data_IF_646801364583
#
_entry.id   IF_646801364583
#
_cell.length_a   1.000
_cell.length_b   1.000
_cell.length_c   1.000
_cell.angle_alpha   90.00
_cell.angle_beta   90.00
_cell.angle_gamma   90.00
#
_symmetry.space_group_name_H-M   'P 1'
#
loop_
_entity.id
_entity.type
_entity.pdbx_description
1 polymer ?
#
# COMPACT_ATOMS: atom_id res chain seq x y z
N UNK A 1 17.37 -8.51 2.02
CA UNK A 1 15.46 -8.14 2.00
C UNK A 1 15.20 -9.16 2.80
N UNK A 2 15.04 -10.18 2.80
CA UNK A 2 14.65 -11.45 3.91
C UNK A 2 14.40 -11.06 5.46
N UNK A 3 16.26 -11.07 5.99
CA UNK A 3 16.15 -11.03 7.56
C UNK A 3 15.58 -9.57 7.70
N UNK A 4 15.57 -8.03 7.17
CA UNK A 4 15.11 -7.25 7.39
C UNK A 4 13.30 -7.22 7.35
N UNK A 5 12.78 -8.37 6.09
CA UNK A 5 10.99 -8.36 6.19
C UNK A 5 10.78 -9.43 7.47
N UNK A 6 11.75 -10.46 7.39
CA UNK A 6 11.43 -11.46 8.82
C UNK A 6 11.88 -10.87 10.27
N UNK A 7 12.19 -9.33 10.24
CA UNK A 7 12.62 -8.78 11.40
C UNK A 7 10.95 -7.90 11.85
N UNK A 8 10.25 -7.71 10.97
CA UNK A 8 8.84 -6.73 11.16
C UNK A 8 7.88 -8.12 10.62
N UNK A 9 7.77 -9.01 10.16
CA UNK A 9 6.64 -9.92 10.55
C UNK A 9 6.78 -11.32 10.81
N UNK A 10 6.29 -11.93 11.43
CA UNK A 10 5.27 -13.35 11.38
C UNK A 10 5.32 -13.72 10.61
N UNK A 11 5.16 -15.26 10.88
CA UNK A 11 4.66 -16.25 10.34
C UNK A 11 5.14 -16.07 8.79
N UNK A 12 6.58 -16.13 8.50
CA UNK A 12 7.09 -16.00 6.94
C UNK A 12 8.18 -16.95 6.89
N UNK A 13 8.29 -17.16 6.02
CA UNK A 13 10.12 -17.76 5.40
C UNK A 13 10.34 -17.79 4.22
N UNK A 14 11.79 -17.55 4.08
CA UNK A 14 12.58 -17.25 2.74
C UNK A 14 11.88 -17.61 1.33
N UNK A 15 11.07 -19.24 1.27
CA UNK A 15 10.41 -19.71 0.03
C UNK A 15 9.28 -19.15 0.19
N UNK A 16 8.46 -18.42 0.98
CA UNK A 16 7.22 -17.49 0.77
C UNK A 16 7.79 -16.07 0.45
N UNK A 17 8.57 -15.71 0.93
CA UNK A 17 8.77 -14.39 0.55
C UNK A 17 9.71 -14.19 -0.89
N UNK A 18 10.50 -15.08 -1.44
CA UNK A 18 11.20 -15.46 -2.57
C UNK A 18 9.81 -15.68 -3.58
N UNK A 19 9.14 -16.68 -3.33
CA UNK A 19 7.57 -16.42 -4.04
C UNK A 19 6.85 -15.50 -4.38
N UNK A 20 6.62 -14.85 -3.64
CA UNK A 20 6.14 -13.55 -3.38
C UNK A 20 6.80 -12.53 -4.30
N UNK A 21 8.27 -12.07 -4.07
CA UNK A 21 8.68 -11.42 -4.69
C UNK A 21 9.35 -11.48 -6.26
N UNK A 22 8.59 -12.95 -6.41
CA UNK A 22 8.85 -13.48 -8.06
C UNK A 22 7.93 -13.08 -9.02
N UNK A 23 6.76 -12.74 -8.17
CA UNK A 23 5.55 -12.11 -8.89
C UNK A 23 5.60 -10.50 -9.04
N UNK A 24 6.51 -9.88 -8.74
CA UNK A 24 6.85 -8.06 -8.61
C UNK A 24 7.05 -7.63 -9.92
N UNK A 25 6.65 -6.85 -10.51
CA UNK A 25 7.54 -5.89 -11.80
C UNK A 25 8.57 -5.19 -11.20
N UNK A 26 9.19 -4.72 -9.96
CA UNK A 26 10.28 -4.59 -9.79
C UNK A 26 10.36 -4.19 -8.22
N UNK A 27 11.82 -3.85 -7.22
CA UNK A 27 11.90 -3.34 -6.37
C UNK A 27 12.46 -2.07 -6.22
N UNK A 28 12.25 -1.20 -5.02
CA UNK A 28 13.13 -0.02 -4.74
C UNK A 28 14.11 -0.46 -3.78
N UNK A 29 15.45 -0.19 -3.51
CA UNK A 29 16.24 -0.82 -2.60
C UNK A 29 16.77 0.97 -1.84
N UNK A 30 16.35 0.59 -1.09
CA UNK A 30 17.66 1.80 0.14
C UNK A 30 18.51 0.96 0.80
N UNK A 31 19.87 1.17 0.19
CA UNK A 31 21.01 1.01 0.97
C UNK A 31 21.95 1.94 1.40
N UNK A 32 22.42 1.47 2.29
CA UNK A 32 23.38 2.21 3.35
C UNK A 32 24.89 2.60 2.75
N UNK A 33 25.14 3.68 2.62
CA UNK A 33 26.61 3.83 1.47
C UNK A 33 27.63 3.43 2.02
N UNK A 34 27.90 3.09 3.14
CA UNK A 34 28.90 2.68 4.05
C UNK A 34 29.20 1.51 3.44
N UNK A 35 28.69 1.04 3.30
CA UNK A 35 28.66 -0.99 3.14
C UNK A 35 27.56 -1.60 2.35
N UNK A 36 26.94 -0.92 1.68
CA UNK A 36 25.61 -1.66 0.49
C UNK A 36 24.60 -2.41 1.30
N UNK A 37 24.37 -2.21 2.75
CA UNK A 37 23.53 -3.13 3.06
C UNK A 37 22.07 -2.51 3.28
N UNK A 38 21.33 -3.60 2.83
CA UNK A 38 19.77 -3.09 2.58
C UNK A 38 19.46 -2.57 3.68
N UNK A 39 18.76 -1.24 4.02
CA UNK A 39 18.75 -0.69 5.00
C UNK A 39 16.53 -0.60 5.33
N UNK A 40 15.82 -0.82 3.91
CA UNK A 40 14.91 -0.68 3.19
C UNK A 40 14.66 -1.22 1.83
N UNK A 41 13.52 -1.55 1.39
CA UNK A 41 12.79 -1.35 0.44
C UNK A 41 10.99 -1.23 0.41
N UNK A 42 10.73 -1.33 -1.36
CA UNK A 42 9.50 -1.15 -1.73
C UNK A 42 9.23 -2.36 -2.64
N UNK A 43 8.34 -3.13 -2.35
CA UNK A 43 7.82 -4.02 -4.13
C UNK A 43 6.87 -2.89 -5.05
N UNK A 44 7.12 -3.58 -5.94
CA UNK A 44 6.16 -2.95 -6.88
C UNK A 44 5.84 -3.88 -8.00
N UNK A 45 4.40 -3.29 -8.73
CA UNK A 45 4.06 -3.98 -9.57
C UNK A 45 2.82 -2.69 -10.43
N UNK A 46 3.48 -2.98 -11.81
CA UNK A 46 2.75 -2.46 -12.58
C UNK A 46 1.92 -3.43 -13.87
N UNK A 47 0.64 -2.94 -13.45
CA UNK A 47 -0.43 -3.92 -14.98
C UNK A 47 -1.52 -2.93 -15.21
N UNK A 48 -2.38 -3.23 -16.21
CA UNK A 48 -3.20 -2.54 -16.86
C UNK A 48 -4.82 -3.55 -16.44
N UNK A 49 -6.03 -2.63 -15.98
CA UNK A 49 -7.35 -3.12 -15.79
C UNK A 49 -8.09 -2.46 -16.66
N UNK A 50 -9.50 -3.13 -16.77
CA UNK A 50 -10.93 -2.79 -17.77
C UNK A 50 -11.68 -2.41 -16.08
N UNK A 51 -12.27 -1.21 -16.03
CA UNK A 51 -13.15 -1.26 -15.13
C UNK A 51 -14.74 -0.28 -16.03
N UNK A 52 -15.65 -0.62 -15.74
CA UNK A 52 -17.35 0.61 -16.51
C UNK A 52 -16.38 0.45 -18.29
N UNK A 53 -15.82 -0.81 -18.74
CA UNK A 53 -15.37 -0.54 -20.02
C UNK A 53 -13.98 0.04 -20.41
N UNK A 54 -13.48 0.95 -19.17
CA UNK A 54 -12.67 2.23 -19.78
C UNK A 54 -11.11 1.08 -18.99
N UNK A 55 -10.27 0.89 -20.12
CA UNK A 55 -8.75 0.62 -19.63
C UNK A 55 -8.25 1.45 -18.71
N UNK A 56 -7.61 1.06 -17.10
CA UNK A 56 -6.74 1.88 -16.74
C UNK A 56 -5.65 1.50 -16.03
N UNK A 57 -4.89 2.34 -15.81
CA UNK A 57 -3.22 1.62 -15.20
C UNK A 57 -3.35 1.28 -13.94
N UNK A 58 -2.33 0.60 -12.97
CA UNK A 58 -2.03 0.83 -11.72
C UNK A 58 -0.50 0.59 -11.53
N UNK A 59 -0.15 1.11 -10.12
CA UNK A 59 1.20 0.25 -9.56
C UNK A 59 0.94 0.19 -8.31
N UNK A 60 0.71 -1.17 -7.95
CA UNK A 60 0.76 -1.64 -6.65
C UNK A 60 2.02 -1.46 -6.28
N UNK A 61 2.19 -0.86 -4.17
CA UNK A 61 3.33 -0.90 -4.33
C UNK A 61 2.98 -2.04 -2.94
N UNK A 62 4.03 -3.27 -2.80
CA UNK A 62 3.37 -4.33 -2.04
C UNK A 62 4.57 -3.89 -0.73
N UNK A 63 4.95 -4.96 -0.20
CA UNK A 63 6.08 -4.71 1.46
C UNK A 63 6.73 -3.10 0.82
N UNK A 64 6.86 -2.54 2.40
CA UNK A 64 7.71 -1.29 1.98
C UNK A 64 8.05 -1.52 3.72
N UNK A 65 9.20 -1.56 3.84
CA UNK A 65 9.98 -1.83 4.93
C UNK A 65 11.06 -0.81 5.25
N UNK A 66 11.39 -0.42 6.22
CA UNK A 66 12.84 0.76 6.20
C UNK A 66 12.57 0.25 8.03
N UNK A 67 14.11 0.05 8.08
CA UNK A 67 14.86 -0.15 9.46
C UNK A 67 14.34 1.19 10.08
N UNK A 68 14.24 1.37 11.51
CA UNK A 68 13.76 2.48 12.44
C UNK A 68 14.82 3.38 12.20
N UNK A 69 16.52 3.35 12.50
CA UNK A 69 16.93 4.41 12.59
C UNK A 69 16.92 5.24 10.73
N UNK A 70 16.54 4.71 10.10
CA UNK A 70 16.21 5.62 8.71
C UNK A 70 14.58 5.86 8.45
N UNK A 71 13.87 5.96 9.69
CA UNK A 71 12.61 6.67 9.63
C UNK A 71 12.67 8.06 9.04
N UNK A 72 11.84 8.78 8.47
CA UNK A 72 11.69 9.94 8.30
C UNK A 72 12.79 10.50 6.69
N UNK A 73 13.33 9.25 6.17
CA UNK A 73 14.19 9.35 4.91
C UNK A 73 13.19 9.20 3.64
N UNK A 74 13.14 10.28 3.16
CA UNK A 74 12.07 10.36 1.94
C UNK A 74 12.79 9.28 1.27
N UNK A 75 13.63 8.96 0.12
CA UNK A 75 14.73 8.33 -0.70
C UNK A 75 13.68 7.45 -1.35
N UNK A 76 12.80 6.33 -0.41
CA UNK A 76 11.90 5.80 -0.60
C UNK A 76 11.04 6.48 -1.39
N UNK A 77 10.21 7.55 -1.09
CA UNK A 77 9.31 8.07 -1.25
C UNK A 77 9.97 8.35 -2.89
N UNK A 78 10.64 9.41 -2.93
CA UNK A 78 11.09 10.35 -4.09
C UNK A 78 11.15 9.07 -5.35
N UNK A 79 11.96 7.74 -4.96
CA UNK A 79 12.07 6.85 -5.89
C UNK A 79 10.93 6.42 -6.50
N UNK A 80 9.95 6.41 -5.00
CA UNK A 80 8.41 6.07 -5.99
C UNK A 80 8.01 6.66 -7.11
N UNK A 81 7.88 8.11 -6.57
CA UNK A 81 7.23 9.25 -7.36
C UNK A 81 7.90 9.11 -8.56
N UNK A 82 9.61 9.58 -8.67
CA UNK A 82 10.05 9.19 -9.92
C UNK A 82 9.66 8.20 -10.63
N UNK A 83 9.42 6.91 -9.95
CA UNK A 83 8.94 5.66 -11.05
C UNK A 83 7.33 6.15 -11.57
N UNK A 84 6.38 6.93 -10.44
CA UNK A 84 5.07 7.23 -11.09
C UNK A 84 5.39 8.28 -12.30
N UNK A 85 6.05 8.98 -11.85
CA UNK A 85 6.37 10.11 -13.32
C UNK A 85 6.55 9.75 -14.67
N UNK A 86 7.68 8.00 -14.56
CA UNK A 86 8.08 7.71 -15.78
C UNK A 86 6.94 6.92 -15.89
N UNK A 87 5.62 6.38 -15.15
CA UNK A 87 4.62 5.75 -16.02
C UNK A 87 3.74 6.64 -16.38
N UNK A 88 3.71 7.82 -15.87
CA UNK A 88 2.73 8.48 -16.34
C UNK A 88 2.73 9.26 -17.46
N UNK A 89 4.22 9.41 -17.83
CA UNK A 89 4.80 10.39 -19.52
C UNK A 89 4.49 8.84 -20.20
N UNK A 90 4.78 7.88 -20.11
CA UNK A 90 4.71 6.77 -21.27
C UNK A 90 3.13 7.10 -21.34
N UNK A 91 1.90 7.10 -20.63
CA UNK A 91 0.73 6.86 -20.33
C UNK A 91 -0.26 7.60 -20.60
N UNK A 92 0.11 8.73 -20.99
CA UNK A 92 -0.31 10.39 -20.69
C UNK A 92 -1.99 10.73 -20.28
N UNK A 93 -2.70 9.39 -21.66
CA UNK A 93 -4.30 9.59 -21.76
C UNK A 93 -4.71 8.75 -20.78
N UNK A 94 -4.58 7.49 -20.28
CA UNK A 94 -4.98 6.67 -19.54
C UNK A 94 -5.21 6.92 -17.91
N UNK A 95 -6.39 7.06 -17.35
CA UNK A 95 -6.24 7.11 -15.48
C UNK A 95 -5.11 5.75 -14.85
N UNK A 96 -4.70 6.43 -14.11
CA UNK A 96 -3.53 5.55 -13.59
C UNK A 96 -3.65 6.07 -12.19
N UNK A 97 -3.34 5.01 -11.13
CA UNK A 97 -3.71 4.64 -10.08
C UNK A 97 -2.52 3.87 -9.44
N UNK A 98 -2.45 4.61 -7.72
CA UNK A 98 -1.27 4.19 -6.50
C UNK A 98 -2.56 2.66 -5.99
N UNK A 99 -2.26 1.52 -5.75
CA UNK A 99 -2.99 0.10 -5.14
C UNK A 99 -2.30 0.02 -4.09
N UNK A 100 -2.94 -0.02 -3.14
CA UNK A 100 -2.31 -0.49 -2.16
C UNK A 100 -3.05 -1.06 -0.93
N UNK A 101 -2.64 -2.31 -0.02
CA UNK A 101 -3.35 -3.08 1.15
C UNK A 101 -2.74 -2.49 2.50
N UNK A 102 -3.24 -1.54 3.27
CA UNK A 102 -3.10 -1.30 4.32
C UNK A 102 -3.45 -2.63 5.65
N UNK A 103 -2.09 -3.15 6.37
CA UNK A 103 -2.61 -3.78 6.88
C UNK A 103 -2.41 -2.90 8.85
N UNK A 104 -1.95 -2.30 8.54
CA UNK A 104 -1.96 -1.02 9.88
C UNK A 104 -2.82 0.53 9.18
N UNK A 105 -2.59 1.08 10.30
CA UNK A 105 -3.12 2.34 9.92
C UNK A 105 -1.93 3.33 9.68
N UNK A 106 -0.99 3.46 9.90
CA UNK A 106 0.43 3.91 9.28
C UNK A 106 0.28 4.29 7.73
N UNK A 107 0.17 2.96 7.08
CA UNK A 107 0.00 2.93 5.43
C UNK A 107 -1.33 3.68 5.56
N UNK A 108 -2.41 3.64 5.52
CA UNK A 108 -3.35 4.07 5.55
C UNK A 108 -3.16 5.49 5.83
N UNK A 109 -2.77 6.42 6.56
CA UNK A 109 -2.33 7.62 6.50
C UNK A 109 -1.63 8.07 5.82
N UNK A 110 -0.16 7.29 4.89
CA UNK A 110 0.13 7.61 3.80
C UNK A 110 -0.72 7.59 2.63
N UNK A 111 -1.63 7.33 2.15
CA UNK A 111 -2.70 7.55 1.39
C UNK A 111 -3.04 9.01 2.09
N UNK A 112 -4.16 8.88 3.02
CA UNK A 112 -5.07 10.38 3.86
C UNK A 112 -4.29 11.30 3.30
N UNK A 113 -2.70 11.51 3.52
CA UNK A 113 -2.00 12.35 3.65
C UNK A 113 -1.17 13.04 2.60
N UNK A 114 -1.66 12.23 1.51
CA UNK A 114 -1.02 12.55 0.15
C UNK A 114 -1.52 12.38 -1.19
N UNK A 115 -2.58 12.07 -0.58
CA UNK A 115 -4.17 11.72 -1.89
C UNK A 115 -5.26 13.04 -1.59
N UNK A 116 -5.70 13.36 -2.56
CA UNK A 116 -6.97 14.31 -2.91
C UNK A 116 -7.88 13.16 -2.67
N UNK A 117 -8.00 12.98 -4.01
CA UNK A 117 -9.06 10.99 -4.56
C UNK A 117 -8.45 10.03 -3.66
N UNK A 118 -9.18 9.57 -3.37
CA UNK A 118 -8.70 8.39 -2.76
C UNK A 118 -10.42 7.22 -1.96
N UNK A 119 -9.15 6.16 -2.02
CA UNK A 119 -10.34 5.37 -1.50
C UNK A 119 -9.67 3.92 -0.12
N UNK A 120 -10.23 3.36 0.77
CA UNK A 120 -11.96 4.44 1.48
C UNK A 120 -11.62 5.98 2.19
N UNK A 121 -12.34 6.28 1.97
CA UNK A 121 -12.76 7.92 2.49
C UNK A 121 -13.50 8.08 4.11
N UNK A 122 -13.10 8.86 4.94
CA UNK A 122 -13.82 8.89 6.05
C UNK A 122 -14.85 10.09 5.57
N UNK A 123 -14.84 10.81 4.41
CA UNK A 123 -16.19 11.67 4.26
C UNK A 123 -16.89 11.21 3.11
N UNK A 124 -16.60 9.66 2.80
CA UNK A 124 -17.37 9.00 1.81
C UNK A 124 -16.21 9.18 0.55
N UNK A 125 -16.64 8.66 -0.37
CA UNK A 125 -16.11 8.84 -1.58
C UNK A 125 -16.82 8.57 -3.19
N UNK A 126 -16.15 9.20 -3.98
CA UNK A 126 -16.48 8.59 -5.52
C UNK A 126 -16.54 7.52 -5.11
N UNK A 127 -18.11 6.68 -6.13
CA UNK A 127 -18.07 5.11 -6.20
C UNK A 127 -16.96 4.94 -7.46
N UNK A 128 -16.51 5.63 -8.25
CA UNK A 128 -15.86 4.75 -9.04
C UNK A 128 -14.65 4.52 -8.22
N UNK A 129 -13.78 5.29 -7.40
CA UNK A 129 -12.57 4.68 -6.64
C UNK A 129 -13.22 3.23 -5.30
N UNK A 130 -14.03 3.14 -5.43
CA UNK A 130 -14.72 2.02 -4.79
C UNK A 130 -14.70 1.30 -5.77
N UNK A 131 -15.08 0.82 -7.21
CA UNK A 131 -15.36 0.11 -8.18
C UNK A 131 -14.07 -0.14 -9.02
N UNK A 132 -12.84 0.72 -8.75
CA UNK A 132 -11.54 0.47 -9.39
C UNK A 132 -10.40 -0.15 -8.34
N UNK A 133 -11.05 -0.34 -6.69
CA UNK A 133 -10.40 -0.88 -5.95
C UNK A 133 -10.70 -1.87 -5.63
N UNK A 134 -12.77 -2.62 -5.91
CA UNK A 134 -13.38 -3.90 -6.51
C UNK A 134 -12.29 -4.73 -7.18
N UNK A 135 -12.09 -3.68 -8.49
CA UNK A 135 -11.53 -4.63 -10.06
C UNK A 135 -10.11 -4.95 -9.62
N UNK A 136 -9.46 -4.42 -8.71
CA UNK A 136 -7.75 -4.46 -8.53
C UNK A 136 -7.72 -5.67 -7.39
N UNK A 137 -8.95 -5.43 -6.38
CA UNK A 137 -8.53 -7.16 -5.84
C UNK A 137 -9.09 -8.31 -6.27
N UNK A 138 -10.27 -7.91 -7.19
CA UNK A 138 -10.83 -9.14 -7.65
C UNK A 138 -9.69 -9.52 -8.73
N UNK A 139 -8.77 -8.78 -9.22
CA UNK A 139 -7.60 -9.13 -10.00
C UNK A 139 -6.45 -9.90 -9.53
N UNK A 140 -5.84 -9.67 -7.99
CA UNK A 140 -4.73 -9.76 -7.68
C UNK A 140 -4.60 -10.75 -6.54
N UNK A 141 -6.05 -10.89 -5.77
CA UNK A 141 -6.47 -11.30 -4.30
C UNK A 141 -7.73 -12.62 -4.43
N UNK A 142 -8.19 -12.60 -5.19
CA UNK A 142 -9.40 -13.22 -5.71
C UNK A 142 -10.09 -13.77 -4.24
N UNK A 143 -9.21 -14.88 -4.16
CA UNK A 143 -9.08 -15.67 -3.30
C UNK A 143 -9.50 -15.28 -1.58
N UNK A 144 -8.99 -14.10 -1.42
CA UNK A 144 -8.59 -13.33 0.23
C UNK A 144 -9.77 -11.83 0.05
N UNK A 145 -10.52 -11.52 -1.12
CA UNK A 145 -11.29 -10.40 -1.04
C UNK A 145 -12.65 -10.66 0.04
N UNK A 146 -12.96 -10.02 0.35
CA UNK A 146 -14.42 -9.92 0.97
C UNK A 146 -15.16 -8.91 0.43
N UNK A 147 -15.99 -8.88 -0.67
CA UNK A 147 -16.84 -7.51 -1.21
C UNK A 147 -17.46 -6.92 -0.57
N UNK A 148 -18.08 -7.82 0.72
CA UNK A 148 -19.15 -7.01 1.49
C UNK A 148 -18.28 -6.08 2.74
N UNK A 149 -17.25 -6.73 2.68
CA UNK A 149 -16.55 -6.04 4.31
C UNK A 149 -15.74 -5.09 3.43
N UNK A 150 -15.34 -5.37 2.06
CA UNK A 150 -14.09 -4.21 1.53
C UNK A 150 -13.10 -4.36 2.13
N UNK A 151 -12.36 -5.76 2.88
CA UNK A 151 -11.17 -6.39 3.43
C UNK A 151 -11.03 -7.65 2.10
N UNK A 152 -9.42 -7.49 2.74
CA UNK A 152 -8.55 -8.54 2.48
C UNK A 152 -8.25 -9.82 3.54
N UNK A 153 -8.57 -10.64 3.82
CA UNK A 153 -8.51 -11.72 4.86
C UNK A 153 -7.88 -13.12 4.15
N UNK A 154 -6.60 -12.89 4.67
CA UNK A 154 -5.88 -14.21 3.82
C UNK A 154 -5.61 -15.79 5.11
N UNK A 155 -6.37 -15.34 6.16
CA UNK A 155 -6.42 -16.67 6.58
C UNK A 155 -5.95 -16.20 8.52
N UNK A 156 -5.74 -17.00 9.19
CA UNK A 156 -5.17 -16.99 10.40
C UNK A 156 -3.48 -17.36 10.29
N UNK A 157 -3.46 -17.92 9.31
CA UNK A 157 -1.70 -17.63 9.45
C UNK A 157 -0.84 -17.41 8.46
N UNK A 158 -1.18 -16.22 8.13
CA UNK A 158 -0.93 -15.31 7.26
C UNK A 158 0.41 -14.34 8.09
N UNK A 159 0.75 -13.50 6.94
CA UNK A 159 2.29 -12.92 7.18
C UNK A 159 1.67 -11.68 8.36
N UNK A 160 1.77 -11.69 9.72
CA UNK A 160 1.19 -10.21 10.12
C UNK A 160 2.67 -9.34 10.91
N UNK A 161 2.11 -7.96 11.30
CA UNK A 161 2.82 -7.72 12.05
C UNK A 161 3.41 -7.61 13.24
N UNK A 162 4.45 -8.10 13.99
CA UNK A 162 5.08 -7.93 14.73
C UNK A 162 4.60 -6.79 16.06
N UNK A 163 4.34 -7.49 16.93
CA UNK A 163 4.46 -6.34 18.49
C UNK A 163 3.51 -5.33 17.73
N UNK A 164 3.92 -4.47 18.97
CA UNK A 164 2.98 -2.85 18.62
C UNK A 164 3.54 -1.87 17.74
N UNK A 165 3.85 -2.46 16.14
CA UNK A 165 4.46 -1.63 15.26
C UNK A 165 2.87 -0.38 14.86
N UNK A 166 1.87 -1.36 14.82
CA UNK A 166 0.28 -0.55 14.31
C UNK A 166 -0.76 -0.24 15.53
N UNK A 167 -0.11 -0.24 16.78
CA UNK A 167 -1.03 -0.42 17.89
C UNK A 167 -1.86 0.89 18.14
N UNK A 168 -3.57 0.57 17.79
CA UNK A 168 -4.01 1.56 17.86
C UNK A 168 -4.60 1.97 19.32
N UNK A 169 -4.17 3.46 20.41
CA UNK A 169 -4.43 3.79 21.03
C UNK A 169 -6.19 4.56 21.24
N UNK A 170 -6.57 4.73 22.54
CA UNK A 170 -7.70 5.63 22.61
C UNK A 170 -7.20 7.19 21.85
N UNK A 171 -6.04 7.55 22.63
CA UNK A 171 -5.15 9.03 22.64
C UNK A 171 -5.24 9.04 20.98
N UNK A 172 -4.58 8.03 20.46
CA UNK A 172 -4.89 8.44 18.71
C UNK A 172 -6.05 8.47 17.82
N UNK A 173 -6.68 7.73 18.57
CA UNK A 173 -8.21 7.85 17.96
C UNK A 173 -8.29 9.65 18.05
N UNK A 174 -8.54 9.88 19.34
CA UNK A 174 -8.67 10.95 19.43
C UNK A 174 -8.32 12.13 18.39
N UNK A 175 -6.94 12.08 18.78
CA UNK A 175 -6.27 12.57 18.19
C UNK A 175 -6.40 13.02 16.25
N UNK A 176 -6.79 11.77 15.67
CA UNK A 176 -6.96 11.87 14.54
C UNK A 176 -8.40 10.89 13.92
N UNK A 177 -9.11 11.47 12.87
CA UNK A 177 -9.99 10.87 12.48
C UNK A 177 -10.22 9.97 11.75
N UNK A 178 -8.77 10.15 10.72
CA UNK A 178 -8.15 8.73 9.70
C UNK A 178 -8.19 7.39 10.56
N UNK A 179 -7.29 7.83 11.68
CA UNK A 179 -7.20 6.42 12.62
C UNK A 179 -8.61 5.12 13.44
N UNK A 180 -9.07 6.42 13.67
CA UNK A 180 -10.93 5.89 13.86
C UNK A 180 -11.25 5.06 12.91
N UNK A 181 -11.18 6.28 12.02
CA UNK A 181 -11.90 5.38 10.71
C UNK A 181 -11.32 4.04 10.25
N UNK A 182 -9.69 4.04 10.52
CA UNK A 182 -9.44 2.90 9.93
C UNK A 182 -9.62 1.34 10.44
N UNK A 183 -9.93 2.14 12.12
CA UNK A 183 -9.91 0.68 12.87
C UNK A 183 -11.54 0.33 12.71
N UNK A 184 -12.25 1.24 12.53
CA UNK A 184 -13.69 1.17 12.30
C UNK A 184 -14.05 0.15 11.32
N UNK A 185 -13.72 0.72 9.89
CA UNK A 185 -13.62 -0.04 8.78
C UNK A 185 -13.15 -1.64 8.73
N UNK A 186 -11.87 -1.61 9.65
CA UNK A 186 -11.06 -2.96 9.62
C UNK A 186 -11.33 -3.56 11.04
N UNK A 187 -12.35 -3.75 12.00
CA UNK A 187 -12.03 -3.97 13.11
C UNK A 187 -10.80 -5.15 13.92
N UNK A 188 -10.74 -6.22 12.76
CA UNK A 188 -9.94 -7.15 12.85
C UNK A 188 -8.26 -7.23 12.52
N UNK A 189 -7.58 -6.08 12.42
CA UNK A 189 -6.62 -5.86 12.01
C UNK A 189 -5.42 -6.31 12.63
N UNK A 190 -5.99 -6.51 13.92
CA UNK A 190 -5.27 -6.96 14.65
C UNK A 190 -4.70 -8.64 14.49
N UNK A 191 -5.66 -8.92 13.58
CA UNK A 191 -5.25 -11.18 13.31
C UNK A 191 -4.95 -10.50 12.14
N UNK A 192 -4.56 -9.80 11.01
CA UNK A 192 -3.88 -9.43 9.61
C UNK A 192 -4.84 -8.74 8.33
N UNK A 193 -5.90 -8.88 9.28
CA UNK A 193 -7.02 -8.18 7.77
C UNK A 193 -6.29 -6.96 7.27
N UNK A 194 -6.57 -7.04 6.08
CA UNK A 194 -5.93 -5.37 5.00
C UNK A 194 -7.08 -4.90 4.60
N UNK A 195 -7.17 -3.81 4.58
CA UNK A 195 -7.77 -2.40 3.88
C UNK A 195 -7.16 -1.75 2.49
N UNK A 196 -7.99 -2.77 1.59
CA UNK A 196 -7.13 -2.76 0.07
C UNK A 196 -8.09 -0.88 -0.01
N UNK A 197 -6.83 -0.22 -0.74
CA UNK A 197 -6.38 1.19 -0.74
C UNK A 197 -6.24 1.60 -2.22
N UNK A 198 -6.95 2.95 -2.54
CA UNK A 198 -6.67 3.22 -3.79
C UNK A 198 -6.61 5.04 -4.09
N UNK A 199 -5.37 5.23 -4.40
CA UNK A 199 -5.43 6.66 -4.79
C UNK A 199 -5.14 6.90 -6.27
N UNK A 200 -5.79 8.52 -6.50
CA UNK A 200 -6.03 8.43 -8.00
C UNK A 200 -4.80 9.68 -7.90
N UNK A 201 -3.78 8.94 -8.78
CA UNK A 201 -2.28 9.52 -9.61
C UNK A 201 -2.60 10.51 -10.89
N UNK A 202 -3.96 11.20 -11.16
CA UNK A 202 -3.85 12.40 -11.91
C UNK A 202 -3.37 13.60 -11.41
N UNK A 203 -3.22 14.55 -12.73
CA UNK A 203 -1.49 14.98 -12.65
C UNK A 203 -1.91 16.32 -11.68
N UNK A 204 -3.67 16.85 -10.89
CA UNK A 204 -3.29 17.72 -9.91
C UNK A 204 -2.74 17.05 -8.86
N UNK A 205 -2.78 15.49 -8.31
CA UNK A 205 -2.76 14.31 -7.30
C UNK A 205 -0.94 14.86 -7.33
N UNK A 206 -0.19 14.59 -8.52
CA UNK A 206 1.46 14.06 -9.10
C UNK A 206 1.73 15.55 -8.46
N UNK A 207 1.52 16.87 -9.19
CA UNK A 207 1.65 18.08 -8.90
C UNK A 207 2.11 18.42 -7.47
N UNK A 208 0.62 18.41 -6.92
CA UNK A 208 1.02 18.71 -5.32
C UNK A 208 2.03 18.06 -4.31
N UNK A 209 2.31 16.58 -4.86
CA UNK A 209 3.24 15.90 -3.85
C UNK A 209 4.80 15.93 -4.48
N UNK A 210 4.74 16.82 -5.76
CA UNK A 210 6.27 17.56 -5.32
C UNK A 210 6.64 18.85 -5.13
N UNK A 211 5.17 19.29 -4.02
CA UNK A 211 5.65 20.64 -3.88
C UNK A 211 5.57 20.50 -1.71
#
# INVERSE_FOLDING_TARGET
MYDLYASFYENTSLDVFLHDLSKKSGVILLTRKSDDQVVGFSTLTTFDLTVDGRRIRGIFSGDTIIEPAYWGNNALATTFQRRVLIERFKHPLTPFYWFLISKGYKTYLLLTNNFYNYYPNVNGGDERYRRVTEAYCEALFPEAFDRKRMLLDFGNEYVCLKGDVAEITPELKAANPHIAFFEKINPEWRRGTEVPCVGSLDYESVLRSCI
#
